data_IF_062206222213
#
_entry.id   IF_062206222213
#
_cell.length_a   1.000
_cell.length_b   1.000
_cell.length_c   1.000
_cell.angle_alpha   90.00
_cell.angle_beta   90.00
_cell.angle_gamma   90.00
#
_symmetry.space_group_name_H-M   'P 1'
#
loop_
_entity.id
_entity.type
_entity.pdbx_description
1 polymer ?
#
# COMPACT_ATOMS: atom_id res chain seq x y z
N UNK A 1 -13.24 -17.65 -9.62
CA UNK A 1 -13.02 -16.50 -9.25
C UNK A 1 -12.72 -15.45 -10.32
N UNK A 2 -12.88 -14.30 -10.33
CA UNK A 2 -12.15 -13.18 -11.23
C UNK A 2 -10.88 -12.88 -9.97
N UNK A 3 -9.63 -12.95 -10.84
CA UNK A 3 -8.91 -12.56 -9.97
C UNK A 3 -8.34 -10.92 -10.38
N UNK A 4 -9.18 -10.25 -9.53
CA UNK A 4 -8.79 -8.92 -9.17
C UNK A 4 -7.44 -8.68 -9.57
N UNK A 5 -6.83 -7.56 -10.60
CA UNK A 5 -5.53 -7.46 -10.41
C UNK A 5 -5.58 -6.00 -10.99
N UNK A 6 -5.39 -5.06 -9.63
CA UNK A 6 -5.02 -4.09 -9.36
C UNK A 6 -3.56 -3.45 -9.80
N UNK A 7 -3.60 -2.73 -9.93
CA UNK A 7 -2.31 -1.70 -9.80
C UNK A 7 -2.01 -0.44 -9.06
N UNK A 8 -0.78 -0.72 -8.11
CA UNK A 8 -0.47 -0.29 -7.16
C UNK A 8 0.55 0.41 -7.44
N UNK A 9 0.87 1.87 -6.60
CA UNK A 9 2.03 2.30 -6.37
C UNK A 9 2.20 3.12 -5.07
N UNK A 10 3.31 3.03 -4.44
CA UNK A 10 4.21 3.17 -3.30
C UNK A 10 4.74 4.35 -3.11
N UNK A 11 4.65 5.58 -2.67
CA UNK A 11 5.23 6.42 -2.33
C UNK A 11 5.64 6.94 -0.70
N UNK A 12 6.82 6.96 -0.82
CA UNK A 12 7.60 7.39 0.81
C UNK A 12 7.83 8.30 0.82
N UNK A 13 8.12 9.35 2.01
CA UNK A 13 8.08 10.37 2.12
C UNK A 13 8.99 10.22 4.24
N UNK A 14 10.06 10.29 4.12
CA UNK A 14 10.78 10.55 5.09
C UNK A 14 10.06 11.88 6.29
N UNK A 15 9.44 11.79 7.44
CA UNK A 15 8.99 12.86 8.32
C UNK A 15 10.02 13.27 9.26
N UNK A 16 10.05 12.47 10.01
CA UNK A 16 11.40 12.86 11.02
C UNK A 16 11.50 11.57 11.78
N UNK A 17 12.85 10.86 12.66
CA UNK A 17 13.28 10.35 13.40
C UNK A 17 13.51 9.09 12.46
N UNK A 18 12.53 8.00 13.09
CA UNK A 18 12.11 6.60 11.77
C UNK A 18 10.54 6.47 11.28
N UNK A 19 9.88 7.63 11.49
CA UNK A 19 8.62 7.89 10.78
C UNK A 19 8.70 8.31 9.56
N UNK A 20 7.69 7.28 8.50
CA UNK A 20 7.53 7.98 7.17
C UNK A 20 6.25 7.98 6.77
N UNK A 21 5.85 9.36 5.95
CA UNK A 21 3.87 9.07 5.41
C UNK A 21 4.47 8.05 4.12
N UNK A 22 3.57 7.03 4.14
CA UNK A 22 3.62 6.15 3.52
C UNK A 22 2.13 6.55 2.64
N UNK A 23 1.70 6.86 0.86
CA UNK A 23 0.97 6.94 0.40
C UNK A 23 1.22 5.59 -0.67
N UNK A 24 0.05 5.05 -0.38
CA UNK A 24 -0.35 4.07 -1.33
C UNK A 24 -1.36 4.29 -2.32
N UNK A 25 -1.53 4.36 -3.76
CA UNK A 25 -2.27 4.82 -4.61
C UNK A 25 -2.50 3.27 -5.27
N UNK A 26 -4.11 3.30 -5.20
CA UNK A 26 -4.12 1.96 -6.38
C UNK A 26 -5.27 2.68 -7.31
N UNK A 27 -5.27 1.86 -8.80
CA UNK A 27 -5.86 1.90 -9.94
C UNK A 27 -6.77 1.04 -10.15
N UNK A 28 -8.16 1.83 -9.49
CA UNK A 28 -9.10 0.62 -9.78
C UNK A 28 -10.11 0.70 -11.56
N UNK A 29 -10.87 -0.72 -11.44
CA UNK A 29 -10.96 -0.63 -12.92
C UNK A 29 -12.33 -0.55 -13.32
N UNK A 30 -13.16 -0.18 -12.27
CA UNK A 30 -14.52 -0.19 -12.18
C UNK A 30 -15.32 0.25 -10.99
N UNK A 31 -16.87 0.65 -11.23
CA UNK A 31 -17.34 1.50 -10.20
C UNK A 31 -17.67 0.68 -8.90
N UNK A 32 -17.26 -0.69 -8.63
CA UNK A 32 -17.65 -1.77 -8.14
C UNK A 32 -16.89 -1.73 -6.69
N UNK A 33 -15.52 -0.86 -7.10
CA UNK A 33 -14.72 -1.12 -6.13
C UNK A 33 -14.79 0.46 -4.75
N UNK A 34 -15.28 -0.45 -3.98
CA UNK A 34 -15.03 0.53 -2.39
C UNK A 34 -13.84 0.30 -1.67
N UNK A 35 -13.60 1.58 -1.65
CA UNK A 35 -12.10 1.88 -0.64
C UNK A 35 -12.35 1.42 0.82
N UNK A 36 -11.71 0.76 1.50
CA UNK A 36 -11.55 0.22 2.86
C UNK A 36 -10.77 1.21 3.52
N UNK A 37 -9.77 0.40 4.78
CA UNK A 37 -9.01 1.19 5.78
C UNK A 37 -7.55 0.93 4.97
N UNK A 38 -6.36 1.97 4.97
CA UNK A 38 -5.27 1.52 5.03
C UNK A 38 -4.34 1.15 5.99
N UNK A 39 -3.80 -0.11 6.37
CA UNK A 39 -2.85 -0.19 8.17
C UNK A 39 -1.34 -0.74 7.72
N UNK A 40 -1.38 -0.74 8.56
CA UNK A 40 0.11 -1.80 8.75
C UNK A 40 0.43 -3.01 9.15
N UNK A 41 0.55 -3.84 8.28
CA UNK A 41 0.83 -5.18 8.36
C UNK A 41 0.39 -6.34 7.02
N UNK A 42 0.73 -7.22 7.16
CA UNK A 42 0.25 -7.98 5.91
C UNK A 42 -1.43 -8.49 5.90
N UNK A 43 -1.81 -8.72 4.60
CA UNK A 43 -2.77 -8.94 4.28
C UNK A 43 -2.88 -10.57 4.55
N UNK A 44 -3.83 -10.86 4.87
CA UNK A 44 -4.41 -13.01 5.70
C UNK A 44 -3.58 -13.43 4.96
N UNK A 45 -3.44 -14.61 5.13
CA UNK A 45 -2.69 -15.38 4.05
C UNK A 45 -1.30 -15.04 3.78
N UNK A 46 -0.79 -14.05 4.12
CA UNK A 46 0.60 -13.97 3.65
C UNK A 46 1.12 -13.82 4.30
N UNK A 47 2.53 -15.06 3.92
CA UNK A 47 3.69 -14.61 4.67
C UNK A 47 4.79 -13.17 4.17
N UNK A 48 5.70 -13.02 5.62
CA UNK A 48 6.37 -11.89 5.34
C UNK A 48 7.89 -12.53 6.00
N UNK A 49 9.01 -11.16 5.05
CA UNK A 49 10.23 -11.47 5.99
C UNK A 49 10.07 -10.79 6.70
N UNK A 50 11.39 -10.88 7.92
CA UNK A 50 11.92 -9.57 9.30
C UNK A 50 12.26 -8.27 8.41
N UNK A 51 12.52 -8.16 7.39
CA UNK A 51 13.31 -7.27 7.02
C UNK A 51 12.34 -6.15 5.86
N UNK A 52 10.91 -6.14 5.87
CA UNK A 52 10.03 -5.36 5.35
C UNK A 52 8.98 -5.10 6.23
N UNK A 53 8.52 -3.77 6.17
CA UNK A 53 7.35 -3.19 6.66
C UNK A 53 6.56 -3.59 5.85
N UNK A 54 5.43 -3.77 5.85
CA UNK A 54 4.21 -4.03 5.07
C UNK A 54 3.23 -3.31 5.28
N UNK A 55 2.13 -2.88 4.46
CA UNK A 55 1.12 -2.12 4.30
C UNK A 55 -0.05 -2.88 3.69
N UNK A 56 -1.29 -2.55 4.11
CA UNK A 56 -2.71 -3.28 3.37
C UNK A 56 -3.47 -2.30 3.10
N UNK A 57 -3.79 -2.26 1.88
CA UNK A 57 -5.00 -0.99 1.63
C UNK A 57 -6.36 -2.14 1.08
N UNK A 58 -7.22 -2.13 2.01
CA UNK A 58 -8.72 -3.14 1.82
C UNK A 58 -9.53 -2.46 0.74
N UNK A 59 -9.79 -3.40 0.19
CA UNK A 59 -11.23 -2.67 -0.81
C UNK A 59 -12.05 -3.98 -0.81
N UNK A 60 -13.91 -3.49 -0.98
CA UNK A 60 -14.62 -4.26 -1.36
C UNK A 60 -14.83 -4.14 -2.39
N UNK A 61 -14.87 -5.31 -3.23
CA UNK A 61 -15.74 -5.30 -4.90
C UNK A 61 -17.17 -6.47 -4.53
N UNK A 62 -18.21 -5.26 -4.82
CA UNK A 62 -19.10 -6.08 -4.61
C UNK A 62 -20.33 -5.42 -5.97
N UNK A 63 -21.23 -5.91 -6.13
CA UNK A 63 -22.17 -5.90 -7.14
C UNK A 63 -22.34 -6.53 -8.31
N UNK A 64 -23.80 -6.47 -9.20
CA UNK A 64 -23.49 -6.80 -10.59
C UNK A 64 -23.48 -6.13 -11.67
N UNK A 65 -23.63 -4.86 -11.59
CA UNK A 65 -23.55 -4.04 -12.76
C UNK A 65 -22.42 -3.03 -12.12
N UNK A 66 -21.35 -3.48 -12.94
CA UNK A 66 -20.44 -2.25 -12.88
C UNK A 66 -20.16 -1.36 -13.75
N UNK A 67 -20.08 -0.42 -13.64
CA UNK A 67 -19.41 0.43 -14.99
C UNK A 67 -17.86 0.30 -14.94
N UNK A 68 -17.19 0.19 -16.06
CA UNK A 68 -16.09 0.42 -16.97
C UNK A 68 -15.53 2.11 -16.37
N UNK A 69 -14.84 2.27 -15.52
CA UNK A 69 -14.19 3.31 -14.81
C UNK A 69 -12.51 2.75 -14.67
N UNK A 70 -11.55 3.08 -15.13
CA UNK A 70 -10.11 3.28 -14.55
C UNK A 70 -10.47 4.83 -13.58
N UNK A 71 -9.87 4.57 -12.23
CA UNK A 71 -9.61 5.86 -11.12
C UNK A 71 -8.81 5.34 -10.67
N UNK A 72 -8.01 6.43 -10.19
CA UNK A 72 -6.18 6.29 -8.96
C UNK A 72 -7.44 6.67 -7.60
N UNK A 73 -7.31 5.49 -6.44
CA UNK A 73 -7.46 6.08 -4.76
C UNK A 73 -6.76 5.89 -4.45
N UNK A 74 -6.35 7.30 -3.35
CA UNK A 74 -4.62 7.00 -2.65
C UNK A 74 -5.20 7.20 -0.91
N UNK A 75 -4.56 6.82 -0.69
CA UNK A 75 -4.92 6.77 0.87
C UNK A 75 -3.03 7.15 1.81
N UNK A 76 -2.86 7.82 3.12
CA UNK A 76 -1.77 7.63 3.50
C UNK A 76 -2.04 7.92 4.89
N UNK A 77 -0.83 6.86 5.44
CA UNK A 77 -0.58 6.89 6.72
C UNK A 77 0.60 6.86 7.44
N UNK A 78 0.98 7.46 8.36
CA UNK A 78 2.33 7.34 9.26
C UNK A 78 2.98 6.45 9.86
N UNK A 79 3.91 5.83 9.61
CA UNK A 79 4.24 4.65 9.78
C UNK A 79 6.12 5.24 10.74
N UNK A 80 6.13 4.35 11.77
CA UNK A 80 7.35 4.16 12.28
C UNK A 80 8.04 2.91 12.01
N UNK A 81 8.90 2.97 10.75
CA UNK A 81 9.87 1.65 10.52
C UNK A 81 11.36 1.47 11.61
N UNK A 82 11.25 0.62 12.35
CA UNK A 82 12.54 0.55 12.83
C UNK A 82 13.55 0.29 11.02
N UNK A 83 14.96 0.70 12.59
CA UNK A 83 15.96 0.31 11.02
C UNK A 83 16.32 -0.60 10.79
N UNK A 84 16.01 -1.92 11.07
CA UNK A 84 16.02 -3.23 10.28
C UNK A 84 15.44 -3.24 9.39
N UNK A 85 14.32 -2.32 8.58
CA UNK A 85 13.81 -2.82 7.65
C UNK A 85 14.42 -2.15 6.80
N UNK A 86 14.18 -2.27 5.62
CA UNK A 86 14.85 -2.21 4.69
C UNK A 86 13.99 -1.31 3.47
N UNK A 87 12.48 -2.17 3.24
CA UNK A 87 11.94 -1.67 2.23
C UNK A 87 10.21 -1.66 2.97
N UNK A 88 9.90 -1.33 2.11
CA UNK A 88 7.62 -1.32 2.21
C UNK A 88 7.47 -2.12 1.48
N UNK A 89 6.60 -2.82 1.30
CA UNK A 89 5.60 -3.42 0.35
C UNK A 89 4.16 -2.86 0.77
N UNK A 90 3.67 -2.32 -0.05
CA UNK A 90 2.08 -2.16 0.29
C UNK A 90 1.47 -3.34 -0.67
N UNK A 91 -0.04 -3.93 0.23
CA UNK A 91 -0.68 -4.73 -0.91
C UNK A 91 -2.27 -3.69 -1.33
N UNK A 92 -2.83 -4.03 -2.43
CA UNK A 92 -4.36 -3.80 -2.70
C UNK A 92 -4.92 -4.98 -2.03
N UNK A 93 -5.72 -5.05 -1.46
CA UNK A 93 -6.75 -6.25 -0.73
C UNK A 93 -8.13 -5.90 -1.35
N UNK A 94 -8.89 -7.20 -2.30
CA UNK A 94 -10.08 -6.84 -2.24
C UNK A 94 -10.72 -8.04 -1.87
N UNK A 95 -11.48 -8.25 -0.97
CA UNK A 95 -12.63 -9.15 -0.71
C UNK A 95 -11.56 -10.22 0.39
N UNK A 96 -10.45 -10.05 1.02
CA UNK A 96 -9.49 -10.63 1.60
C UNK A 96 -8.39 -11.16 0.78
N UNK A 97 -8.35 -10.94 -0.71
CA UNK A 97 -7.74 -11.14 -1.51
C UNK A 97 -6.62 -10.98 -2.14
N UNK A 98 -4.94 -10.76 -1.78
CA UNK A 98 -4.29 -10.39 -2.39
C UNK A 98 -4.54 -9.68 -4.29
N UNK A 99 -4.41 -8.45 -4.40
CA UNK A 99 -5.10 -7.89 -5.68
C UNK A 99 -4.04 -7.08 -6.50
N UNK A 100 -3.29 -6.75 -5.89
CA UNK A 100 -2.03 -6.00 -6.42
C UNK A 100 -0.65 -5.86 -5.65
N UNK A 101 0.42 -5.39 -5.80
CA UNK A 101 1.34 -5.09 -5.15
C UNK A 101 2.56 -3.89 -5.24
N UNK A 102 2.83 -3.19 -4.39
CA UNK A 102 4.08 -2.40 -4.40
C UNK A 102 5.39 -2.02 -3.27
N UNK A 103 6.34 -2.63 -3.72
CA UNK A 103 7.56 -2.26 -3.09
C UNK A 103 7.99 -1.20 -3.28
N UNK A 104 8.85 -0.43 -2.44
CA UNK A 104 9.90 1.16 -2.44
C UNK A 104 10.85 0.21 -1.41
N UNK A 105 12.17 0.86 -1.67
CA UNK A 105 13.03 1.36 -0.88
C UNK A 105 12.87 2.39 0.17
N UNK A 106 13.09 2.14 1.54
CA UNK A 106 13.30 3.15 2.73
C UNK A 106 13.94 4.51 1.62
N UNK A 107 13.52 5.76 1.68
CA UNK A 107 14.09 7.38 0.87
C UNK A 107 15.78 7.55 2.17
N UNK A 108 16.63 7.61 1.67
CA UNK A 108 17.72 8.03 2.10
C UNK A 108 17.17 9.14 3.31
N UNK A 109 17.25 9.13 4.48
CA UNK A 109 17.72 9.82 5.46
C UNK A 109 18.48 11.29 4.62
N UNK A 110 17.93 12.85 4.38
CA UNK A 110 18.70 13.77 4.49
C UNK A 110 19.69 13.78 5.10
N UNK A 111 20.67 13.52 4.82
CA UNK A 111 21.85 13.87 5.55
C UNK A 111 22.04 15.98 5.58
N UNK A 112 21.40 16.07 6.86
CA UNK A 112 21.88 17.39 6.60
C UNK A 112 23.57 18.23 6.61
N UNK A 113 24.19 18.36 5.36
CA UNK A 113 25.38 18.52 5.88
C UNK A 113 25.64 19.51 6.36
N UNK A 114 25.62 19.52 8.00
CA UNK A 114 26.24 20.77 8.60
C UNK A 114 27.76 21.25 7.64
N UNK A 115 27.21 22.37 7.31
CA UNK A 115 28.74 23.38 7.15
C UNK A 115 29.47 24.11 7.82
#
# INVERSE_FOLDING_TARGET
MSKHNLKVKLALAWEHSDEYKATVTVTTTDTCYHAGALKVGLPPHTEGTGLVEYLSFDFTHEGNECGQIVRDVSKSITVKIPSVKRSVTAYAVVNGQVAGEAGAPLPKKATHAAK
#
